data_IF_337322305126
#
_entry.id   IF_337322305126
#
_cell.length_a   1.000
_cell.length_b   1.000
_cell.length_c   1.000
_cell.angle_alpha   90.00
_cell.angle_beta   90.00
_cell.angle_gamma   90.00
#
_symmetry.space_group_name_H-M   'P 1'
#
loop_
_entity.id
_entity.type
_entity.pdbx_description
1 polymer ?
#
# COMPACT_ATOMS: atom_id res chain seq x y z
N UNK A 1 50.58 9.73 28.58
CA UNK A 1 48.99 9.27 29.01
C UNK A 1 48.80 8.39 27.89
N UNK A 2 47.86 7.26 28.31
CA UNK A 2 47.56 6.18 27.33
C UNK A 2 46.14 7.06 25.99
N UNK A 3 46.11 6.74 25.35
CA UNK A 3 45.20 7.03 24.06
C UNK A 3 43.78 6.53 24.80
N UNK A 4 42.88 7.65 24.57
CA UNK A 4 41.39 7.25 24.74
C UNK A 4 41.02 5.98 23.95
N UNK A 5 40.44 5.27 24.56
CA UNK A 5 39.27 4.10 23.75
C UNK A 5 38.93 4.37 22.50
N UNK A 6 39.16 4.00 21.53
CA UNK A 6 37.71 3.87 20.27
C UNK A 6 36.68 4.19 20.64
N UNK A 7 36.24 4.83 19.65
CA UNK A 7 34.70 4.93 19.96
C UNK A 7 33.85 3.64 19.67
N UNK A 8 32.91 3.43 20.25
CA UNK A 8 32.12 2.18 19.76
C UNK A 8 31.44 2.87 18.58
N UNK A 9 31.66 1.64 17.36
CA UNK A 9 30.71 2.27 16.78
C UNK A 9 29.09 2.48 16.39
N UNK A 10 28.66 3.35 16.10
CA UNK A 10 26.90 3.87 16.21
C UNK A 10 26.07 2.57 16.03
N UNK A 11 24.80 2.13 16.28
CA UNK A 11 24.02 1.02 16.02
C UNK A 11 23.82 1.02 14.89
N UNK A 12 24.10 2.25 13.55
CA UNK A 12 23.50 2.07 12.50
C UNK A 12 24.70 1.90 11.70
N UNK A 13 25.76 1.24 11.98
CA UNK A 13 27.12 0.86 11.05
C UNK A 13 26.77 -0.41 10.20
N UNK A 14 25.69 -1.02 10.40
CA UNK A 14 25.07 -2.36 9.47
C UNK A 14 25.78 -2.00 8.31
N UNK A 15 26.47 -2.34 7.50
CA UNK A 15 26.28 -2.07 6.41
C UNK A 15 24.87 -3.18 5.91
N UNK A 16 24.43 -2.22 5.00
CA UNK A 16 23.09 -2.85 3.89
C UNK A 16 23.81 -4.04 3.39
N UNK A 17 23.29 -5.03 3.31
CA UNK A 17 24.12 -5.81 3.00
C UNK A 17 23.05 -6.89 1.38
N UNK A 18 21.96 -6.19 1.72
CA UNK A 18 21.24 -6.85 0.38
C UNK A 18 20.81 -5.32 -0.08
N UNK A 19 20.93 -5.46 -1.54
CA UNK A 19 20.58 -4.30 -2.41
C UNK A 19 19.33 -4.93 -2.80
N UNK A 20 18.42 -4.24 -3.12
CA UNK A 20 17.18 -3.78 -3.78
C UNK A 20 17.28 -3.52 -4.74
N UNK A 21 17.21 -4.05 -5.85
CA UNK A 21 16.89 -3.30 -7.14
C UNK A 21 15.43 -3.03 -7.48
N UNK A 22 15.14 -1.55 -7.62
CA UNK A 22 13.95 -0.87 -7.96
C UNK A 22 13.44 -0.89 -9.13
N UNK A 23 12.75 -1.16 -9.75
CA UNK A 23 11.79 -1.23 -11.10
C UNK A 23 10.65 -0.29 -10.65
N UNK A 24 10.50 0.23 -12.04
CA UNK A 24 9.29 1.02 -12.54
C UNK A 24 8.16 -0.21 -12.74
N UNK A 25 6.76 -0.27 -11.67
CA UNK A 25 6.15 -1.05 -11.77
C UNK A 25 5.20 -0.83 -12.80
N UNK A 26 4.65 -2.06 -13.02
CA UNK A 26 3.31 -1.92 -14.16
C UNK A 26 2.08 -1.82 -13.20
N UNK A 27 1.12 -1.93 -14.12
CA UNK A 27 -0.38 -1.49 -13.05
C UNK A 27 -0.63 -3.09 -12.75
N UNK A 28 -0.62 -4.01 -13.22
CA UNK A 28 -0.52 -5.35 -12.17
C UNK A 28 0.14 -5.95 -11.48
N UNK A 29 1.62 -5.97 -11.51
CA UNK A 29 2.68 -5.99 -10.52
C UNK A 29 2.31 -4.59 -9.16
N UNK A 30 2.12 -3.56 -9.52
CA UNK A 30 1.03 -2.58 -8.71
C UNK A 30 -0.44 -3.22 -7.54
N UNK A 31 -1.05 -3.49 -8.81
CA UNK A 31 -2.50 -4.52 -8.26
C UNK A 31 -1.93 -5.94 -7.21
N UNK A 32 -0.93 -6.47 -7.89
CA UNK A 32 -0.70 -7.44 -6.77
C UNK A 32 0.37 -7.15 -6.18
N UNK A 33 1.24 -6.22 -5.63
CA UNK A 33 2.12 -5.91 -4.80
C UNK A 33 1.02 -5.03 -3.53
N UNK A 34 0.04 -4.56 -4.11
CA UNK A 34 -1.18 -4.00 -3.48
C UNK A 34 -2.11 -5.14 -2.26
N UNK A 35 -2.52 -6.33 -2.99
CA UNK A 35 -2.88 -7.29 -2.60
C UNK A 35 -1.99 -8.04 -1.43
N UNK A 36 -0.74 -8.25 -1.47
CA UNK A 36 0.19 -9.28 -1.49
C UNK A 36 0.41 -8.10 0.18
N UNK A 37 0.44 -6.97 0.08
CA UNK A 37 0.60 -6.30 1.19
C UNK A 37 -0.46 -5.99 2.14
N UNK A 38 -1.75 -6.44 1.55
CA UNK A 38 -3.47 -6.35 2.47
C UNK A 38 -2.78 -7.78 3.18
N UNK A 39 -3.24 -8.73 2.23
CA UNK A 39 -2.52 -10.19 2.97
C UNK A 39 -1.50 -10.27 4.07
N UNK A 40 -0.59 -9.65 3.51
CA UNK A 40 0.86 -10.29 4.24
C UNK A 40 0.67 -9.03 6.13
N UNK A 41 0.07 -8.01 5.97
CA UNK A 41 -0.46 -7.50 7.12
C UNK A 41 -2.02 -6.68 7.54
N UNK A 42 -2.63 -7.56 7.68
CA UNK A 42 -4.34 -7.66 7.67
C UNK A 42 -4.42 -6.93 8.60
N UNK A 43 -3.94 -7.24 9.81
CA UNK A 43 -3.89 -5.93 11.09
C UNK A 43 -4.20 -4.61 10.77
N UNK A 44 -2.76 -4.04 10.06
CA UNK A 44 -2.72 -2.74 9.50
C UNK A 44 -3.24 -2.41 8.43
N UNK A 45 -3.51 -3.05 7.23
CA UNK A 45 -4.57 -2.37 6.18
C UNK A 45 -5.66 -3.22 6.45
N UNK A 46 -6.42 -2.37 4.90
CA UNK A 46 -7.69 -2.68 4.59
C UNK A 46 -7.49 -2.20 2.77
N UNK A 47 -7.84 -3.75 1.86
CA UNK A 47 -7.25 -2.97 0.74
C UNK A 47 -8.61 -2.89 0.24
N UNK A 48 -9.26 -1.89 -0.50
CA UNK A 48 -10.60 -1.64 -1.41
C UNK A 48 -10.06 -0.88 -2.24
N UNK A 49 -11.11 -0.73 -3.28
CA UNK A 49 -11.25 -0.11 -4.54
C UNK A 49 -11.93 1.16 -4.97
N UNK A 50 -11.70 2.39 -5.40
CA UNK A 50 -12.27 3.44 -5.57
C UNK A 50 -14.70 3.17 -6.12
N UNK A 51 -14.11 2.26 -7.10
CA UNK A 51 -15.24 1.55 -7.06
C UNK A 51 -16.43 0.99 -6.62
N UNK A 52 -15.84 -0.06 -5.24
CA UNK A 52 -16.08 -0.55 -4.35
C UNK A 52 -16.95 0.18 -2.96
N UNK A 53 -15.88 1.47 -3.51
CA UNK A 53 -16.22 2.14 -1.63
C UNK A 53 -17.01 3.27 -2.01
N UNK A 54 -17.49 3.50 -3.21
CA UNK A 54 -18.41 5.19 -3.90
C UNK A 54 -19.32 4.28 -4.60
N UNK A 55 -19.31 2.87 -5.12
CA UNK A 55 -20.63 3.13 -6.44
C UNK A 55 -19.73 3.19 -7.90
N UNK A 56 -18.53 3.74 -7.80
CA UNK A 56 -18.09 4.43 -9.24
C UNK A 56 -17.96 3.17 -10.44
N UNK A 57 -18.35 3.83 -11.66
CA UNK A 57 -17.72 2.74 -12.75
C UNK A 57 -15.93 3.00 -12.60
N UNK A 58 -15.80 1.40 -13.14
CA UNK A 58 -14.30 1.55 -13.69
C UNK A 58 -13.84 2.12 -14.87
N UNK A 59 -13.43 2.45 -15.12
CA UNK A 59 -11.94 3.23 -16.59
C UNK A 59 -11.91 2.50 -17.68
N UNK A 60 -11.98 2.24 -19.11
CA UNK A 60 -11.48 1.58 -20.18
C UNK A 60 -12.56 0.13 -19.71
N UNK A 61 -12.18 -0.85 -20.57
CA UNK A 61 -12.20 -2.37 -20.42
C UNK A 61 -11.47 -3.23 -19.56
N UNK A 62 -12.17 -4.46 -19.68
CA UNK A 62 -11.57 -6.10 -19.15
C UNK A 62 -10.14 -6.35 -19.89
N UNK A 63 -10.00 -5.35 -21.32
CA UNK A 63 -9.18 -5.93 -22.25
C UNK A 63 -7.76 -4.77 -21.60
N UNK A 64 -8.06 -3.74 -20.95
CA UNK A 64 -6.98 -2.87 -20.44
C UNK A 64 -6.33 -3.12 -18.87
N UNK A 65 -7.28 -3.75 -18.25
CA UNK A 65 -6.52 -4.16 -16.98
C UNK A 65 -7.31 -5.76 -16.81
N UNK A 66 -6.28 -6.61 -17.30
CA UNK A 66 -6.73 -7.89 -17.20
C UNK A 66 -6.77 -8.16 -15.91
N UNK A 67 -6.11 -7.83 -15.04
CA UNK A 67 -5.63 -8.25 -13.52
C UNK A 67 -6.80 -8.28 -12.68
N UNK A 68 -7.87 -7.20 -12.79
CA UNK A 68 -8.71 -6.86 -12.09
C UNK A 68 -10.27 -7.27 -12.09
N UNK A 69 -10.66 -9.05 -12.94
CA UNK A 69 -11.55 -9.57 -12.65
C UNK A 69 -11.74 -10.33 -12.03
N UNK A 70 -10.77 -10.45 -10.96
CA UNK A 70 -11.41 -11.39 -9.61
C UNK A 70 -11.95 -10.66 -8.53
N UNK A 71 -12.76 -10.80 -8.40
CA UNK A 71 -14.11 -10.51 -7.13
C UNK A 71 -14.79 -9.03 -7.50
N UNK A 72 -16.40 -9.70 -7.71
CA UNK A 72 -17.23 -8.60 -7.33
C UNK A 72 -17.60 -7.49 -8.38
N UNK A 73 -18.55 -7.50 -8.57
CA UNK A 73 -19.45 -6.34 -9.39
C UNK A 73 -19.16 -4.77 -8.79
N UNK A 74 -18.64 -4.24 -10.01
CA UNK A 74 -18.86 -2.92 -9.97
C UNK A 74 -18.05 -2.53 -11.99
N UNK A 75 -18.70 -3.41 -12.68
CA UNK A 75 -18.72 -2.92 -14.04
C UNK A 75 -19.59 -1.98 -14.17
N UNK A 76 -19.44 -0.74 -15.51
CA UNK A 76 -20.52 0.30 -15.20
C UNK A 76 -21.45 -0.25 -16.71
N UNK A 77 -22.05 0.67 -16.39
CA UNK A 77 -23.32 0.48 -17.11
C UNK A 77 -23.61 0.77 -18.49
N UNK A 78 -22.44 0.34 -19.72
CA UNK A 78 -23.10 0.55 -20.57
C UNK A 78 -23.49 -0.28 -21.46
N UNK A 79 -25.14 -0.13 -22.07
CA UNK A 79 -25.95 -0.46 -23.14
C UNK A 79 -26.43 -1.72 -22.39
N UNK A 80 -26.12 -1.92 -21.08
CA UNK A 80 -26.34 -3.24 -20.46
C UNK A 80 -25.73 -4.27 -20.38
N UNK A 81 -24.62 -4.36 -20.38
CA UNK A 81 -23.46 -4.99 -19.88
C UNK A 81 -22.38 -4.75 -19.01
N UNK A 82 -22.47 -5.64 -17.78
CA UNK A 82 -21.63 -5.54 -16.98
C UNK A 82 -20.04 -5.55 -17.47
N UNK A 83 -19.55 -3.86 -17.26
CA UNK A 83 -18.49 -3.91 -18.12
C UNK A 83 -17.49 -3.94 -16.89
N UNK A 84 -16.41 -5.21 -17.07
CA UNK A 84 -15.18 -5.36 -16.37
C UNK A 84 -14.27 -3.94 -16.60
N UNK A 85 -13.23 -3.37 -16.03
CA UNK A 85 -12.38 -2.15 -16.50
C UNK A 85 -11.33 -2.11 -15.15
N UNK A 86 -10.29 -1.37 -15.23
CA UNK A 86 -9.26 -1.20 -14.50
C UNK A 86 -9.96 -0.35 -13.14
N UNK A 87 -9.79 -0.91 -11.71
CA UNK A 87 -9.74 -0.40 -10.54
C UNK A 87 -9.08 0.25 -10.01
N UNK A 88 -9.53 1.07 -9.17
CA UNK A 88 -8.43 2.30 -8.62
C UNK A 88 -8.78 1.95 -7.02
N UNK A 89 -7.34 1.65 -6.96
CA UNK A 89 -7.17 0.15 -6.18
C UNK A 89 -6.68 1.40 -4.38
N UNK A 90 -7.18 1.07 -3.27
CA UNK A 90 -6.87 2.17 -2.31
C UNK A 90 -6.24 1.33 -1.21
N UNK A 91 -5.29 1.12 -0.64
CA UNK A 91 -4.65 0.88 0.47
C UNK A 91 -4.46 1.85 1.33
N UNK A 92 -5.87 1.28 2.95
CA UNK A 92 -5.91 2.10 4.10
C UNK A 92 -4.78 1.70 4.61
N UNK A 93 -3.95 2.05 5.14
CA UNK A 93 -2.73 1.67 6.60
C UNK A 93 -3.17 2.64 7.46
N UNK A 94 -3.63 1.88 9.05
CA UNK A 94 -3.78 2.35 10.15
C UNK A 94 -3.60 1.07 11.22
N UNK A 95 -3.13 1.44 12.21
CA UNK A 95 -2.90 0.89 13.75
C UNK A 95 -4.31 0.50 13.82
N UNK A 96 -5.14 -0.37 14.00
CA UNK A 96 -6.33 -0.73 14.65
C UNK A 96 -5.97 -1.44 15.90
N UNK A 97 -5.11 -2.13 16.17
CA UNK A 97 -4.50 -2.80 17.34
C UNK A 97 -4.68 -1.50 18.23
N UNK A 98 -3.49 -0.06 18.08
CA UNK A 98 -3.57 0.73 19.40
C UNK A 98 -4.43 1.53 19.56
N UNK A 99 -5.05 1.62 17.72
CA UNK A 99 -6.61 2.28 18.26
C UNK A 99 -7.55 2.13 17.37
N UNK A 100 -8.07 1.29 18.12
CA UNK A 100 -9.52 0.27 17.57
C UNK A 100 -10.68 1.06 17.04
N UNK A 101 -10.73 0.69 15.51
CA UNK A 101 -12.28 1.62 14.90
C UNK A 101 -13.24 1.45 15.95
N UNK A 102 -14.02 2.45 15.45
CA UNK A 102 -14.63 3.31 16.41
C UNK A 102 -14.43 4.24 18.14
N UNK A 103 -13.18 3.61 18.34
CA UNK A 103 -12.83 4.51 19.66
C UNK A 103 -12.51 6.09 19.28
N UNK A 104 -12.74 6.86 20.35
CA UNK A 104 -12.65 8.29 20.13
C UNK A 104 -11.57 8.81 19.49
N UNK A 105 -10.22 8.03 20.06
CA UNK A 105 -8.38 7.85 19.55
C UNK A 105 -8.84 7.77 18.19
N UNK A 106 -9.49 6.83 17.63
CA UNK A 106 -9.50 6.23 15.65
C UNK A 106 -10.45 7.68 15.42
N UNK A 107 -11.22 7.98 16.14
CA UNK A 107 -12.16 9.39 15.02
C UNK A 107 -11.22 10.73 15.07
N UNK A 108 -10.02 10.77 15.55
CA UNK A 108 -9.61 11.91 16.03
C UNK A 108 -8.31 11.85 15.11
N UNK A 109 -7.88 10.94 14.64
CA UNK A 109 -6.73 10.08 13.85
C UNK A 109 -6.45 11.51 12.32
N UNK A 110 -5.50 11.49 12.02
CA UNK A 110 -5.26 12.88 11.15
C UNK A 110 -4.87 11.61 9.62
N UNK A 111 -6.17 12.11 8.28
CA UNK A 111 -6.01 11.49 7.52
C UNK A 111 -5.26 11.92 6.75
N UNK A 112 -4.25 11.27 5.94
CA UNK A 112 -3.46 11.69 4.83
C UNK A 112 -3.58 11.03 3.63
N UNK A 113 -3.73 11.18 2.24
CA UNK A 113 -4.24 10.66 1.00
C UNK A 113 -2.42 10.71 -0.12
N UNK A 114 -1.53 9.85 -0.59
CA UNK A 114 -1.26 9.88 -0.88
C UNK A 114 -1.56 9.20 -2.50
N UNK A 115 -0.99 9.90 -3.57
CA UNK A 115 -1.77 9.56 -4.84
C UNK A 115 -0.26 9.69 -5.72
N UNK A 116 -0.02 8.60 -7.28
CA UNK A 116 1.03 8.62 -7.79
C UNK A 116 0.58 8.27 -9.11
N UNK A 117 -0.39 8.39 -9.90
CA UNK A 117 -0.66 8.08 -10.97
C UNK A 117 -1.88 9.12 -11.85
N UNK A 118 -2.04 10.48 -11.65
CA UNK A 118 -2.52 11.35 -12.06
C UNK A 118 -3.16 11.35 -13.72
N UNK A 119 -1.76 10.94 -14.04
CA UNK A 119 -1.44 11.00 -15.74
C UNK A 119 -1.22 10.03 -15.92
N UNK A 120 -1.66 8.83 -17.03
CA UNK A 120 -1.36 6.99 -17.35
C UNK A 120 0.19 7.52 -17.84
N UNK A 121 1.04 8.10 -18.26
CA UNK A 121 2.34 7.86 -18.53
C UNK A 121 3.16 8.74 -17.18
N UNK A 122 2.62 8.53 -16.10
CA UNK A 122 3.49 9.36 -14.57
C UNK A 122 3.80 8.05 -14.30
N UNK A 123 4.96 7.45 -14.69
CA UNK A 123 5.21 5.86 -14.11
C UNK A 123 5.77 5.38 -12.49
N UNK A 124 6.62 6.52 -12.18
CA UNK A 124 7.48 6.96 -11.04
C UNK A 124 6.33 7.09 -9.99
N UNK A 125 5.50 8.15 -9.52
CA UNK A 125 4.71 8.13 -8.85
C UNK A 125 3.83 7.14 -8.55
N UNK A 126 3.59 6.09 -9.03
CA UNK A 126 2.58 5.04 -8.15
C UNK A 126 3.42 4.07 -8.06
N UNK A 127 4.51 3.69 -8.09
CA UNK A 127 5.64 3.24 -7.86
C UNK A 127 6.35 3.09 -6.40
N UNK A 128 6.51 4.90 -6.55
CA UNK A 128 6.72 5.54 -5.26
C UNK A 128 6.03 5.31 -3.98
N UNK A 129 4.29 5.37 -4.63
CA UNK A 129 3.36 5.37 -3.54
C UNK A 129 3.12 3.89 -3.15
N UNK A 130 3.62 2.76 -3.94
CA UNK A 130 3.37 1.51 -3.79
C UNK A 130 4.60 0.97 -2.49
N UNK A 131 5.53 1.48 -2.98
CA UNK A 131 7.09 1.29 -2.06
C UNK A 131 6.73 2.12 -0.74
N UNK A 132 6.52 3.07 -0.90
CA UNK A 132 6.22 3.84 0.88
C UNK A 132 5.18 3.15 1.44
N UNK A 133 4.35 2.21 0.76
CA UNK A 133 2.86 1.61 1.83
C UNK A 133 4.14 0.85 2.34
N UNK A 134 4.89 -0.37 1.67
CA UNK A 134 5.30 -1.43 1.90
C UNK A 134 6.44 -0.77 2.81
N UNK A 135 7.27 -0.28 2.73
CA UNK A 135 7.71 0.22 4.19
C UNK A 135 7.32 0.88 5.10
N UNK A 136 6.01 1.61 5.04
CA UNK A 136 5.36 1.70 6.30
C UNK A 136 5.07 0.62 6.73
N UNK A 137 4.12 -0.42 5.89
CA UNK A 137 3.44 -1.72 6.26
C UNK A 137 4.64 -2.59 7.31
N UNK A 138 5.97 -2.46 6.93
CA UNK A 138 7.21 -3.29 7.27
C UNK A 138 7.61 -2.48 8.70
N UNK A 139 7.50 -1.27 9.03
CA UNK A 139 7.84 -0.60 9.93
C UNK A 139 6.75 -0.64 11.17
N UNK A 140 5.66 -0.69 10.93
CA UNK A 140 4.83 -0.93 11.87
C UNK A 140 4.46 -2.28 12.00
N UNK A 141 4.77 -3.17 11.55
CA UNK A 141 4.93 -4.78 12.01
C UNK A 141 5.88 -4.42 12.54
N UNK A 142 7.32 -3.86 12.62
CA UNK A 142 8.46 -4.48 13.80
C UNK A 142 8.41 -3.72 14.66
N UNK A 143 7.71 -2.43 14.56
CA UNK A 143 7.49 -1.57 15.95
C UNK A 143 6.27 -1.65 16.44
N UNK A 144 4.88 -1.31 15.51
CA UNK A 144 3.81 -1.69 16.47
C UNK A 144 3.12 -3.06 17.61
N UNK A 145 3.98 -3.96 16.50
CA UNK A 145 3.26 -5.18 17.70
C UNK A 145 4.06 -5.34 18.95
N UNK A 146 3.14 -5.28 20.27
CA UNK A 146 3.90 -5.62 21.40
C UNK A 146 5.43 -7.45 21.22
N UNK A 147 6.39 -6.87 21.67
CA UNK A 147 7.55 -7.82 21.94
C UNK A 147 6.64 -8.87 22.59
N UNK A 148 6.87 -10.28 21.84
CA UNK A 148 6.91 -11.65 22.53
C UNK A 148 8.09 -11.63 23.68
N UNK A 149 7.57 -11.88 25.00
CA UNK A 149 8.28 -12.16 26.09
C UNK A 149 9.00 -12.99 26.08
#
# INVERSE_FOLDING_TARGET
SPPPPAAASAPWDVPQTEIRDFAVLTSAEIASRLHDLADAYPQFSTLTSAQEEWDLTAAGTERDCPHDHEGGYNGGYDGGVITAGCKNWILTIEDKVANPVGSDVWRELPEVFLSGALHGNERVGPTAVTETAELLLESAACEALPRRA
#
